data_IF_621730084931
#
_entry.id   IF_621730084931
#
_cell.length_a   1.000
_cell.length_b   1.000
_cell.length_c   1.000
_cell.angle_alpha   90.00
_cell.angle_beta   90.00
_cell.angle_gamma   90.00
#
_symmetry.space_group_name_H-M   'P 1'
#
loop_
_entity.id
_entity.type
_entity.pdbx_description
1 polymer ?
#
# COMPACT_ATOMS: atom_id res chain seq x y z
N UNK A 1 -4.28 12.24 -15.14
CA UNK A 1 -3.13 13.37 -15.09
C UNK A 1 -2.78 13.63 -13.76
N UNK A 2 -1.48 14.39 -13.34
CA UNK A 2 -1.32 15.11 -12.17
C UNK A 2 -2.35 15.75 -11.75
N UNK A 3 -2.24 16.12 -10.40
CA UNK A 3 -3.18 17.12 -9.75
C UNK A 3 -3.24 18.75 -10.29
N UNK A 4 -3.56 19.50 -10.61
CA UNK A 4 -3.48 21.09 -10.78
C UNK A 4 -2.55 21.64 -9.34
N UNK A 5 -3.23 21.50 -8.50
CA UNK A 5 -3.29 22.48 -7.32
C UNK A 5 -3.46 21.30 -6.17
N UNK A 6 -2.87 21.55 -4.51
CA UNK A 6 -3.50 21.23 -3.53
C UNK A 6 -4.98 20.99 -3.21
N UNK A 7 -5.55 21.65 -4.07
CA UNK A 7 -7.16 21.40 -3.69
C UNK A 7 -7.82 19.78 -4.41
N UNK A 8 -7.65 19.95 -5.86
CA UNK A 8 -7.62 18.89 -6.53
C UNK A 8 -7.06 17.88 -5.72
N UNK A 9 -5.50 17.64 -5.26
CA UNK A 9 -5.15 16.71 -4.67
C UNK A 9 -5.98 15.90 -3.33
N UNK A 10 -6.27 16.72 -2.46
CA UNK A 10 -7.04 16.13 -1.64
C UNK A 10 -8.49 15.93 -2.24
N UNK A 11 -9.18 16.98 -2.85
CA UNK A 11 -10.66 16.01 -3.66
C UNK A 11 -10.24 14.61 -4.03
N UNK A 12 -9.13 14.48 -5.18
CA UNK A 12 -8.90 13.31 -5.98
C UNK A 12 -8.87 11.68 -4.00
N UNK A 13 -8.08 12.52 -3.52
CA UNK A 13 -7.85 11.48 -2.05
C UNK A 13 -8.81 10.94 -1.57
N UNK A 14 -9.61 12.04 -1.35
CA UNK A 14 -10.90 11.90 -0.65
C UNK A 14 -11.94 10.92 -1.63
N UNK A 15 -11.71 11.58 -3.20
CA UNK A 15 -12.67 10.11 -3.40
C UNK A 15 -12.21 8.71 -3.46
N UNK A 16 -11.13 8.62 -3.43
CA UNK A 16 -10.03 7.24 -3.01
C UNK A 16 -10.13 6.71 -1.78
N UNK A 17 -11.02 7.92 -1.06
CA UNK A 17 -11.55 6.82 0.80
C UNK A 17 -10.90 7.02 1.70
N UNK A 18 -9.38 7.51 1.11
CA UNK A 18 -8.23 8.21 2.19
C UNK A 18 -7.95 9.60 2.17
N UNK A 19 -8.87 10.73 3.04
CA UNK A 19 -8.75 11.62 2.87
C UNK A 19 -7.77 11.84 4.65
N UNK A 20 -6.59 13.09 4.35
CA UNK A 20 -5.99 13.60 4.95
C UNK A 20 -6.60 14.00 6.16
N UNK A 21 -6.11 13.41 7.43
CA UNK A 21 -6.86 13.67 8.62
C UNK A 21 -5.76 14.69 9.37
N UNK A 22 -5.86 15.44 9.80
CA UNK A 22 -4.82 16.10 11.01
C UNK A 22 -5.87 16.78 11.99
N UNK A 23 -5.35 16.53 13.14
CA UNK A 23 -5.97 16.36 14.22
C UNK A 23 -7.71 16.26 14.43
N UNK A 24 -7.80 14.98 13.91
CA UNK A 24 -9.09 14.41 13.67
C UNK A 24 -10.37 15.20 12.46
N UNK A 25 -9.40 16.18 12.08
CA UNK A 25 -10.20 17.68 11.08
C UNK A 25 -9.42 16.90 9.66
N UNK A 26 -10.45 17.18 8.38
CA UNK A 26 -9.57 17.04 7.31
C UNK A 26 -8.73 18.17 7.08
N UNK A 27 -7.28 18.08 6.31
CA UNK A 27 -6.65 19.02 5.81
C UNK A 27 -7.43 19.75 4.49
N UNK A 28 -7.20 21.21 4.58
CA UNK A 28 -7.59 21.71 4.24
C UNK A 28 -6.59 22.33 3.03
N UNK A 29 -6.89 23.50 1.92
CA UNK A 29 -5.66 23.66 1.07
C UNK A 29 -5.22 24.88 2.13
N UNK A 30 -5.68 26.09 2.73
CA UNK A 30 -5.09 26.81 3.29
C UNK A 30 -4.02 26.30 4.73
N UNK A 31 -4.06 24.78 4.61
CA UNK A 31 -3.27 24.41 6.05
C UNK A 31 -1.62 23.93 5.17
N UNK A 32 -2.22 23.44 3.47
CA UNK A 32 -0.82 23.22 3.33
C UNK A 32 -0.37 24.38 3.06
N UNK A 33 -1.01 25.26 2.03
CA UNK A 33 -0.13 26.67 2.27
C UNK A 33 0.14 27.76 3.17
N UNK A 34 0.02 27.76 4.65
CA UNK A 34 1.18 27.70 5.64
C UNK A 34 2.04 28.46 5.72
N UNK A 35 2.62 29.46 6.64
CA UNK A 35 4.04 29.84 6.71
C UNK A 35 4.34 30.45 7.88
N UNK A 36 4.85 29.74 8.82
CA UNK A 36 5.51 28.77 8.82
C UNK A 36 5.11 27.20 8.31
N UNK A 37 5.71 26.45 7.48
CA UNK A 37 5.12 25.06 6.98
C UNK A 37 4.25 24.17 8.34
N UNK A 38 3.12 23.90 8.08
CA UNK A 38 2.63 23.42 9.06
C UNK A 38 2.34 21.94 8.62
N UNK A 39 3.78 21.54 9.07
CA UNK A 39 4.38 19.94 9.37
C UNK A 39 3.20 18.89 9.29
N UNK A 40 2.37 18.94 10.48
CA UNK A 40 1.19 18.38 10.30
C UNK A 40 0.38 18.25 9.74
N UNK A 41 0.09 18.97 9.38
CA UNK A 41 -0.68 18.74 8.03
C UNK A 41 -0.34 18.33 6.92
N UNK A 42 0.79 18.44 6.37
CA UNK A 42 1.84 17.67 5.17
C UNK A 42 1.91 16.50 5.81
N UNK A 43 2.52 15.81 6.51
CA UNK A 43 2.45 14.48 7.07
C UNK A 43 1.09 13.47 7.11
N UNK A 44 -0.06 14.26 7.44
CA UNK A 44 -1.53 13.81 6.97
C UNK A 44 -1.40 13.36 5.58
N UNK A 45 -1.02 14.59 4.55
CA UNK A 45 -1.21 14.29 3.16
C UNK A 45 0.03 13.38 2.53
N UNK A 46 1.06 13.33 3.03
CA UNK A 46 2.10 12.35 2.68
C UNK A 46 1.25 10.85 3.29
N UNK A 47 0.99 10.66 4.21
CA UNK A 47 0.35 9.43 4.54
C UNK A 47 -0.76 8.99 3.90
N UNK A 48 -1.77 9.48 3.34
CA UNK A 48 -2.80 9.29 2.50
C UNK A 48 -2.40 8.93 1.59
N UNK A 49 -1.56 9.75 0.63
CA UNK A 49 -0.60 9.35 -0.59
C UNK A 49 -0.10 7.89 -0.66
N UNK A 50 0.30 7.55 0.22
CA UNK A 50 1.15 6.54 1.18
C UNK A 50 -0.54 5.03 0.92
N UNK A 51 -0.88 5.44 1.47
CA UNK A 51 -2.05 4.51 1.73
C UNK A 51 -2.48 4.21 0.45
N UNK A 52 -3.22 5.45 -0.39
CA UNK A 52 -3.31 5.34 -2.06
C UNK A 52 -2.55 4.88 -3.17
N UNK A 53 -1.11 5.11 -2.81
CA UNK A 53 -0.50 4.17 -3.89
C UNK A 53 -0.40 2.64 -3.21
N UNK A 54 -0.09 2.38 -2.20
CA UNK A 54 -0.12 0.74 -1.55
C UNK A 54 -1.31 0.32 -2.49
N UNK A 55 -2.25 0.56 -1.94
CA UNK A 55 -4.11 0.45 -2.57
C UNK A 55 -3.70 -0.10 -4.27
N UNK A 56 -3.26 0.80 -4.95
CA UNK A 56 -3.62 0.59 -6.40
C UNK A 56 -2.19 -0.56 -6.43
N UNK A 57 -1.15 -0.05 -6.11
CA UNK A 57 0.10 -1.31 -5.79
C UNK A 57 -0.28 -2.79 -6.10
N UNK A 58 -1.22 -3.12 -4.86
CA UNK A 58 -1.67 -4.39 -3.90
C UNK A 58 -2.76 -4.59 -5.10
N UNK A 59 -3.87 -3.75 -6.15
CA UNK A 59 -5.03 -4.17 -6.50
C UNK A 59 -4.86 -5.74 -7.48
N UNK A 60 -3.17 -5.69 -7.68
CA UNK A 60 -3.44 -7.08 -7.94
C UNK A 60 -3.29 -8.05 -7.33
N UNK A 61 -3.01 -8.20 -6.38
CA UNK A 61 -2.95 -9.29 -5.30
C UNK A 61 -4.41 -9.64 -4.88
N UNK A 62 -4.20 -10.99 -5.11
CA UNK A 62 -5.58 -12.14 -4.77
C UNK A 62 -6.33 -11.82 -3.27
N UNK A 63 -7.37 -11.48 -3.11
CA UNK A 63 -8.22 -11.68 -2.34
C UNK A 63 -7.61 -12.20 -0.72
N UNK A 64 -7.21 -11.54 0.41
CA UNK A 64 -7.05 -12.29 1.69
C UNK A 64 -8.10 -13.29 2.12
N UNK A 65 -7.88 -14.47 2.35
CA UNK A 65 -8.83 -15.20 2.69
C UNK A 65 -9.36 -14.53 4.53
N UNK A 66 -10.50 -14.94 4.46
CA UNK A 66 -11.54 -14.01 5.57
C UNK A 66 -11.62 -12.10 5.75
N UNK A 67 -10.44 -11.37 5.01
CA UNK A 67 -10.21 -10.25 5.31
C UNK A 67 -11.48 -9.23 4.99
N UNK A 68 -11.78 -8.36 5.59
CA UNK A 68 -12.81 -7.61 5.03
C UNK A 68 -12.31 -6.45 4.55
N UNK A 69 -12.90 -5.98 3.49
CA UNK A 69 -13.32 -5.25 2.27
C UNK A 69 -12.75 -3.69 2.83
N UNK A 70 -11.58 -3.27 2.31
CA UNK A 70 -11.71 -2.19 2.82
C UNK A 70 -9.83 -1.19 2.64
N UNK A 71 -9.69 0.01 2.86
CA UNK A 71 -8.59 0.88 2.39
C UNK A 71 -7.18 0.34 3.38
N UNK A 72 -7.44 -0.29 4.47
CA UNK A 72 -6.86 -1.04 5.04
C UNK A 72 -6.60 -2.43 4.75
N UNK A 73 -7.17 -3.02 3.82
CA UNK A 73 -6.82 -4.25 3.03
C UNK A 73 -5.23 -4.65 2.56
N UNK A 74 -4.85 -3.91 1.74
CA UNK A 74 -3.21 -4.08 1.45
C UNK A 74 -2.68 -4.76 2.10
N UNK A 75 -2.67 -4.20 3.63
CA UNK A 75 -1.52 -4.99 4.37
C UNK A 75 -1.95 -6.25 4.47
N UNK A 76 -3.14 -6.89 4.38
CA UNK A 76 -3.04 -8.46 5.08
C UNK A 76 -2.99 -8.73 3.48
N UNK A 77 -3.25 -8.16 2.00
CA UNK A 77 -2.91 -9.14 0.81
C UNK A 77 -1.40 -9.01 0.73
N UNK A 78 -0.42 -7.91 1.46
CA UNK A 78 0.78 -8.04 0.95
C UNK A 78 1.30 -9.38 2.06
N UNK A 79 0.73 -9.29 3.23
CA UNK A 79 1.19 -10.74 4.05
C UNK A 79 0.91 -11.95 3.83
N UNK A 80 -0.14 -12.24 2.96
CA UNK A 80 -0.99 -13.82 2.05
C UNK A 80 0.38 -13.58 0.74
N UNK A 81 0.22 -12.53 0.63
CA UNK A 81 1.59 -13.29 -1.11
C UNK A 81 2.84 -12.96 -0.67
N UNK A 82 3.34 -12.21 0.59
CA UNK A 82 4.55 -13.01 0.88
C UNK A 82 4.77 -14.35 1.64
N UNK A 83 3.64 -14.94 1.95
CA UNK A 83 3.31 -16.06 2.16
C UNK A 83 3.64 -17.50 1.12
N UNK A 84 2.75 -16.77 0.26
CA UNK A 84 2.66 -17.69 -1.20
C UNK A 84 4.25 -17.62 -1.65
N UNK A 85 4.86 -16.05 -1.69
CA UNK A 85 6.18 -16.28 -2.45
C UNK A 85 7.20 -17.59 -1.53
N UNK A 86 7.10 -17.07 -0.01
CA UNK A 86 7.95 -17.58 0.88
C UNK A 86 7.93 -19.36 0.44
N UNK A 87 6.67 -19.94 0.41
CA UNK A 87 6.30 -21.06 -0.15
C UNK A 87 6.86 -21.59 -1.26
N UNK A 88 6.33 -20.97 -2.38
CA UNK A 88 7.13 -21.12 -3.58
C UNK A 88 8.70 -21.41 -3.62
N UNK A 89 9.19 -20.39 -2.92
CA UNK A 89 10.59 -20.47 -2.85
C UNK A 89 11.12 -21.72 -1.97
N UNK A 90 10.75 -21.92 -0.92
CA UNK A 90 10.61 -23.06 -0.43
C UNK A 90 10.89 -24.79 -1.14
N UNK A 91 9.47 -24.79 -1.93
CA UNK A 91 9.25 -25.49 -2.93
C UNK A 91 10.25 -26.13 -4.06
N UNK A 92 11.01 -24.81 -4.31
CA UNK A 92 11.69 -24.48 -5.30
C UNK A 92 13.20 -25.08 -4.84
N UNK A 93 13.77 -24.74 -3.73
CA UNK A 93 14.76 -25.03 -3.00
C UNK A 93 14.85 -26.47 -2.58
N UNK A 94 13.05 -26.65 -2.60
CA UNK A 94 13.21 -28.57 -2.14
C UNK A 94 13.46 -29.34 -3.41
N UNK A 95 13.26 -29.05 -4.51
CA UNK A 95 12.83 -29.73 -5.88
C UNK A 95 14.51 -29.41 -6.03
N UNK A 96 15.20 -28.81 -6.00
CA UNK A 96 16.66 -28.55 -6.75
C UNK A 96 17.61 -29.34 -5.90
N UNK A 97 17.49 -29.42 -4.67
CA UNK A 97 18.03 -30.70 -3.45
C UNK A 97 17.91 -31.58 -3.46
N UNK A 98 16.87 -32.38 -4.57
CA UNK A 98 16.15 -33.31 -4.00
C UNK A 98 16.79 -34.20 -5.62
N UNK A 99 17.21 -33.70 -6.68
CA UNK A 99 17.49 -34.39 -7.58
C UNK A 99 18.52 -35.57 -7.36
N UNK A 100 18.26 -36.73 -6.71
CA UNK A 100 19.09 -38.11 -7.54
C UNK A 100 20.60 -37.54 -8.08
N UNK A 101 22.03 -37.64 -7.53
CA UNK A 101 23.10 -37.67 -8.26
C UNK A 101 23.36 -38.38 -8.99
N UNK A 102 22.68 -39.19 -10.06
CA UNK A 102 22.95 -40.63 -10.70
C UNK A 102 24.17 -40.62 -10.79
N UNK A 103 24.94 -41.31 -10.29
CA UNK A 103 26.25 -42.27 -10.42
C UNK A 103 26.43 -42.83 -10.85
N UNK A 104 26.44 -43.42 -12.29
CA UNK A 104 26.47 -45.07 -12.54
C UNK A 104 27.80 -45.41 -12.24
N UNK A 105 28.20 -47.03 -12.13
CA UNK A 105 28.75 -48.01 -11.66
C UNK A 105 30.22 -48.08 -12.47
#
# INVERSE_FOLDING_TARGET
>A
PPPPDNGALLALLAKRGVPPIYQGVPVREADLRHRPINMGAHLALIDSLMVAFVTEATRGLGPPPGAPPGPNSWEQKILCWLDTVNRKLQERTEREGGAPKNTPP
#
